data_IF_392788131297
#
_entry.id   IF_392788131297
#
_cell.length_a   1.000
_cell.length_b   1.000
_cell.length_c   1.000
_cell.angle_alpha   90.00
_cell.angle_beta   90.00
_cell.angle_gamma   90.00
#
_symmetry.space_group_name_H-M   'P 1'
#
loop_
_entity.id
_entity.type
_entity.pdbx_description
1 polymer ?
#
# COMPACT_ATOMS: atom_id res chain seq x y z
N UNK A 1 0.65 4.12 4.08
CA UNK A 1 1.97 4.08 4.85
C UNK A 1 2.51 5.47 5.51
N UNK A 2 1.69 5.44 6.67
CA UNK A 2 2.26 6.95 7.43
C UNK A 2 2.74 6.82 9.28
N UNK A 3 4.05 6.66 8.89
CA UNK A 3 4.98 7.01 9.84
C UNK A 3 5.52 8.13 9.92
N UNK A 4 6.09 8.40 11.21
CA UNK A 4 7.08 9.71 11.10
C UNK A 4 8.37 9.95 10.29
N UNK A 5 8.66 9.15 9.66
CA UNK A 5 9.73 9.07 8.60
C UNK A 5 9.30 8.82 7.43
N UNK A 6 8.17 9.33 6.67
CA UNK A 6 7.40 8.73 5.45
C UNK A 6 8.08 9.91 4.98
N UNK A 7 8.13 10.13 3.37
CA UNK A 7 8.60 11.02 3.25
C UNK A 7 6.98 11.75 2.51
N UNK A 8 7.56 13.40 2.42
CA UNK A 8 5.74 14.51 2.15
C UNK A 8 5.51 14.00 1.18
N UNK A 9 5.78 13.30 -0.05
CA UNK A 9 5.25 12.61 -1.28
C UNK A 9 4.57 11.73 -1.06
N UNK A 10 4.92 10.53 -0.34
CA UNK A 10 4.30 9.79 0.14
C UNK A 10 2.83 9.71 1.33
N UNK A 11 3.32 10.97 1.80
CA UNK A 11 2.20 11.28 2.83
C UNK A 11 1.14 11.31 1.69
N UNK A 12 1.56 12.82 0.91
CA UNK A 12 0.66 13.56 -0.46
C UNK A 12 -0.04 12.89 -1.19
N UNK A 13 0.67 11.72 -1.40
CA UNK A 13 -0.10 10.76 -2.73
C UNK A 13 -0.79 9.35 -2.01
N UNK A 14 -1.22 9.62 -1.02
CA UNK A 14 -2.59 9.20 -0.13
C UNK A 14 -2.13 7.35 -0.56
N UNK A 15 -0.94 6.94 -0.49
CA UNK A 15 -0.22 5.48 -0.40
C UNK A 15 -0.97 4.67 0.46
N UNK A 16 -1.52 3.80 0.48
CA UNK A 16 -2.60 2.82 0.82
C UNK A 16 -2.25 1.40 0.71
N UNK A 17 -2.49 0.41 1.68
CA UNK A 17 -2.36 -0.92 1.28
C UNK A 17 -2.92 -1.83 2.09
N UNK A 18 -3.28 -3.28 1.27
CA UNK A 18 -3.93 -4.30 2.05
C UNK A 18 -2.72 -5.27 2.01
N UNK A 19 -3.07 -6.32 3.02
CA UNK A 19 -2.13 -7.60 3.22
C UNK A 19 -3.04 -8.35 2.30
N UNK A 20 -2.54 -9.28 1.31
CA UNK A 20 -2.65 -10.39 1.26
C UNK A 20 -2.76 -11.43 1.50
N UNK A 21 -3.41 -12.49 2.08
CA UNK A 21 -3.11 -13.57 2.82
C UNK A 21 -3.61 -14.55 1.70
N UNK A 22 -2.74 -15.11 1.66
CA UNK A 22 -2.95 -17.34 0.96
C UNK A 22 -3.60 -17.84 1.53
N UNK A 23 -3.99 -19.31 0.89
CA UNK A 23 -4.62 -20.20 1.83
C UNK A 23 -3.61 -21.06 2.75
N UNK A 24 -2.47 -20.97 2.42
CA UNK A 24 -1.17 -21.42 3.12
C UNK A 24 -0.69 -20.56 4.31
N UNK A 25 -1.57 -19.11 4.24
CA UNK A 25 -0.89 -18.19 5.26
C UNK A 25 -2.04 -17.67 5.67
N UNK A 26 -3.33 -18.17 5.75
CA UNK A 26 -4.64 -17.68 6.33
C UNK A 26 -4.74 -18.05 7.90
N UNK A 27 -5.02 -17.23 8.90
CA UNK A 27 -5.16 -17.53 10.09
C UNK A 27 -6.02 -18.58 10.17
N UNK A 28 -6.10 -19.45 11.40
CA UNK A 28 -7.07 -20.54 11.67
C UNK A 28 -7.98 -19.82 12.33
N UNK A 29 -7.98 -18.91 13.20
CA UNK A 29 -8.83 -17.99 13.93
C UNK A 29 -9.80 -17.10 12.98
N UNK A 30 -10.25 -17.02 12.63
CA UNK A 30 -11.13 -15.78 11.99
C UNK A 30 -11.60 -13.85 12.49
N UNK A 31 -11.79 -14.43 13.68
CA UNK A 31 -12.40 -13.36 14.87
C UNK A 31 -11.44 -12.53 14.63
N UNK A 32 -9.86 -12.86 15.15
CA UNK A 32 -8.31 -11.74 15.17
C UNK A 32 -8.48 -11.00 14.11
N UNK A 33 -9.53 -9.82 13.19
CA UNK A 33 -8.73 -9.22 12.37
C UNK A 33 -6.92 -8.40 12.40
N UNK A 34 -6.83 -7.87 13.71
CA UNK A 34 -6.05 -7.30 14.04
C UNK A 34 -4.71 -7.65 13.62
N UNK A 35 -4.67 -9.30 13.84
CA UNK A 35 -3.69 -10.37 13.49
C UNK A 35 -3.57 -11.14 12.02
N UNK A 36 -4.20 -10.05 11.26
CA UNK A 36 -3.83 -10.29 9.62
C UNK A 36 -3.14 -9.70 8.92
N UNK A 37 -1.96 -10.03 9.39
CA UNK A 37 -0.56 -9.20 8.11
C UNK A 37 -0.07 -10.37 7.83
N UNK A 38 0.74 -10.30 6.91
CA UNK A 38 1.51 -10.87 5.88
C UNK A 38 2.52 -10.43 5.13
N UNK A 39 3.95 -10.48 4.47
CA UNK A 39 4.86 -9.84 4.29
C UNK A 39 4.16 -10.07 2.38
N UNK A 40 3.25 -9.30 2.08
CA UNK A 40 2.83 -9.46 1.02
C UNK A 40 1.70 -7.91 0.71
N UNK A 41 1.83 -7.15 0.20
CA UNK A 41 0.72 -6.04 -0.02
C UNK A 41 0.88 -5.31 -1.19
N UNK A 42 -0.69 -5.55 -0.99
CA UNK A 42 -1.47 -4.58 -2.71
C UNK A 42 -1.24 -3.37 -2.42
N UNK A 43 -0.27 -2.62 -2.69
CA UNK A 43 -0.19 -0.75 -2.59
C UNK A 43 -1.31 -0.32 -3.69
N UNK A 44 -2.02 0.52 -3.47
CA UNK A 44 -2.97 1.29 -4.14
C UNK A 44 -3.12 2.75 -3.73
N UNK A 45 -4.02 3.71 -4.54
CA UNK A 45 -4.29 4.89 -4.45
C UNK A 45 -5.75 4.98 -4.89
N UNK A 46 -6.35 5.94 -4.10
CA UNK A 46 -7.82 6.61 -5.01
C UNK A 46 -7.41 8.11 -5.60
N UNK A 47 -8.38 8.43 -5.92
CA UNK A 47 -8.09 9.67 -7.13
C UNK A 47 -8.40 11.01 -6.27
N UNK A 48 -7.80 11.90 -6.37
CA UNK A 48 -8.06 13.12 -6.05
C UNK A 48 -9.32 13.87 -5.92
N UNK A 49 -9.59 13.20 -7.70
CA UNK A 49 -11.92 14.27 -7.74
C UNK A 49 -12.52 13.00 -7.44
N UNK A 50 -12.42 11.94 -7.19
CA UNK A 50 -13.30 11.03 -7.53
C UNK A 50 -12.97 9.40 -6.32
N UNK A 51 -13.57 9.62 -5.47
CA UNK A 51 -13.68 8.36 -4.43
C UNK A 51 -14.17 6.94 -4.90
N UNK A 52 -14.01 7.18 -6.44
CA UNK A 52 -14.54 5.64 -6.98
C UNK A 52 -13.50 5.51 -8.11
N UNK A 53 -12.66 6.28 -8.35
CA UNK A 53 -10.88 6.24 -8.85
C UNK A 53 -10.56 5.32 -7.99
N UNK A 54 -9.50 4.46 -8.54
CA UNK A 54 -8.95 3.69 -7.77
C UNK A 54 -7.66 3.18 -8.50
N UNK A 55 -6.33 3.16 -8.38
CA UNK A 55 -5.13 2.45 -8.87
C UNK A 55 -4.32 1.24 -8.03
N UNK A 56 -4.47 0.25 -8.77
CA UNK A 56 -3.68 -0.57 -8.22
C UNK A 56 -2.50 -0.85 -8.68
N UNK A 57 -1.06 -0.37 -8.17
CA UNK A 57 0.06 0.16 -8.38
C UNK A 57 1.32 -1.46 -8.44
N UNK A 58 1.35 -1.93 -7.29
CA UNK A 58 2.33 -2.99 -7.28
C UNK A 58 1.52 -4.19 -6.14
N UNK A 59 2.22 -5.77 -6.49
CA UNK A 59 2.42 -6.06 -5.20
C UNK A 59 3.48 -6.00 -4.92
N UNK A 60 3.72 -5.91 -3.74
CA UNK A 60 5.38 -6.05 -2.23
C UNK A 60 5.23 -7.09 -2.09
N UNK A 61 5.88 -8.12 -2.42
CA UNK A 61 6.22 -9.69 -2.41
C UNK A 61 7.60 -10.14 -3.24
N UNK A 62 8.28 -10.47 -1.90
CA UNK A 62 8.45 -10.81 -0.41
C UNK A 62 9.17 -9.77 0.00
N UNK A 63 8.84 -10.01 1.60
CA UNK A 63 9.05 -9.15 2.87
C UNK A 63 8.32 -7.75 2.46
N UNK A 64 7.06 -7.70 2.26
CA UNK A 64 6.38 -6.33 1.78
C UNK A 64 6.91 -5.40 2.84
N UNK A 65 6.99 -5.32 3.78
CA UNK A 65 7.12 -4.68 5.26
C UNK A 65 8.69 -3.87 5.43
N UNK A 66 9.61 -4.93 4.61
CA UNK A 66 10.77 -4.50 3.93
C UNK A 66 11.42 -3.29 3.14
N UNK A 67 10.14 -3.99 2.19
CA UNK A 67 9.90 -3.32 1.07
C UNK A 67 9.39 -1.45 1.41
N UNK A 68 8.30 -1.89 2.11
CA UNK A 68 7.98 -0.54 2.21
C UNK A 68 8.81 0.42 3.55
N UNK A 69 9.53 0.17 3.52
CA UNK A 69 10.74 0.96 4.76
C UNK A 69 11.75 1.32 3.80
N UNK A 70 12.12 1.24 2.37
CA UNK A 70 12.48 1.40 1.64
C UNK A 70 11.98 2.48 0.70
N UNK A 71 12.38 3.98 1.12
CA UNK A 71 12.70 5.46 1.02
C UNK A 71 12.74 4.93 -1.00
N UNK A 72 13.57 4.38 -1.60
CA UNK A 72 13.32 4.59 -2.90
C UNK A 72 12.37 3.97 -3.58
N UNK A 73 12.31 2.48 -3.18
CA UNK A 73 10.47 2.12 -3.06
C UNK A 73 9.23 2.92 -3.48
N UNK A 74 9.22 3.37 -2.20
CA UNK A 74 7.85 4.42 -1.63
C UNK A 74 7.94 5.15 -2.70
N UNK A 75 9.73 6.22 -2.72
CA UNK A 75 9.45 7.31 -3.62
C UNK A 75 8.66 6.99 -5.12
N UNK A 76 9.28 5.62 -5.75
CA UNK A 76 8.80 5.21 -6.91
C UNK A 76 7.03 5.20 -7.44
N UNK A 77 7.09 4.47 -6.27
CA UNK A 77 5.25 4.36 -5.90
C UNK A 77 4.30 5.36 -5.91
N UNK A 78 4.93 6.25 -5.25
CA UNK A 78 4.22 7.71 -5.19
C UNK A 78 4.25 8.89 -5.95
N UNK A 79 5.27 9.00 -7.20
CA UNK A 79 5.12 9.45 -8.65
C UNK A 79 4.18 8.55 -9.03
N UNK A 80 4.06 7.58 -8.85
CA UNK A 80 3.12 6.78 -9.70
C UNK A 80 1.46 7.16 -9.55
N UNK A 81 1.15 7.16 -7.74
CA UNK A 81 -0.08 7.14 -7.24
C UNK A 81 -0.36 8.90 -8.10
N UNK A 82 0.82 9.84 -7.82
CA UNK A 82 0.63 11.20 -7.59
C UNK A 82 -0.06 11.67 -8.99
N UNK A 83 0.68 11.04 -9.91
CA UNK A 83 0.18 11.27 -11.39
C UNK A 83 -1.08 10.61 -12.17
N UNK A 84 -1.45 9.72 -10.92
CA UNK A 84 -3.04 9.26 -11.32
C UNK A 84 -4.18 9.70 -10.61
N UNK A 85 -3.56 10.40 -9.41
CA UNK A 85 -4.31 11.39 -8.72
C UNK A 85 -4.62 12.88 -9.37
N UNK A 86 -4.16 13.19 -9.61
CA UNK A 86 -4.01 14.91 -10.85
C UNK A 86 -4.76 14.68 -11.59
N UNK A 87 -5.55 13.55 -12.48
CA UNK A 87 -6.20 12.84 -13.57
C UNK A 87 -7.51 12.13 -13.16
N UNK A 88 -7.97 12.16 -11.40
CA UNK A 88 -8.88 11.45 -11.44
C UNK A 88 -9.01 11.79 -9.97
#
# INVERSE_FOLDING_TARGET
YNHINSSPLVLSSELQHIHILTPANAPTDKRRQFNKTSDDHLVYCNGYYSNQAYLLISLLSPDAHAQSRNNNVMYALAQIAESFREKN
#
